data_IF_089296763963
#
_entry.id   IF_089296763963
#
_cell.length_a   1.000
_cell.length_b   1.000
_cell.length_c   1.000
_cell.angle_alpha   90.00
_cell.angle_beta   90.00
_cell.angle_gamma   90.00
#
_symmetry.space_group_name_H-M   'P 1'
#
loop_
_entity.id
_entity.type
_entity.pdbx_description
1 polymer ?
#
# COMPACT_ATOMS: atom_id res chain seq x y z
N UNK A 1 9.68 -16.39 -24.46
CA UNK A 1 9.26 -16.27 -23.41
C UNK A 1 8.06 -14.82 -22.95
N UNK A 2 8.51 -13.78 -24.08
CA UNK A 2 7.50 -12.30 -24.03
C UNK A 2 5.93 -12.58 -24.18
N UNK A 3 5.34 -13.79 -24.96
CA UNK A 3 4.55 -14.32 -25.31
C UNK A 3 3.50 -14.71 -23.65
N UNK A 4 4.44 -15.49 -23.07
CA UNK A 4 4.08 -16.00 -21.44
C UNK A 4 3.48 -14.69 -20.55
N UNK A 5 5.29 -13.88 -20.61
CA UNK A 5 5.25 -12.62 -19.94
C UNK A 5 3.88 -11.73 -20.10
N UNK A 6 3.40 -11.51 -21.25
CA UNK A 6 2.72 -10.64 -21.47
C UNK A 6 0.91 -11.17 -21.64
N UNK A 7 0.81 -12.69 -21.21
CA UNK A 7 -0.35 -13.24 -21.05
C UNK A 7 -1.14 -13.00 -19.64
N UNK A 8 0.00 -13.14 -18.87
CA UNK A 8 -0.12 -12.90 -17.39
C UNK A 8 0.06 -11.82 -16.78
N UNK A 9 0.68 -10.88 -17.12
CA UNK A 9 1.50 -9.59 -16.71
C UNK A 9 1.03 -8.74 -17.31
N UNK A 10 0.38 -8.49 -18.42
CA UNK A 10 0.12 -7.13 -19.12
C UNK A 10 -1.39 -6.62 -18.79
N UNK A 11 -2.43 -7.70 -18.55
CA UNK A 11 -3.72 -7.24 -18.39
C UNK A 11 -3.89 -7.32 -16.55
N UNK A 12 -4.70 -6.57 -16.20
CA UNK A 12 -4.89 -6.32 -14.55
C UNK A 12 -5.69 -7.42 -14.07
N UNK A 13 -6.74 -7.76 -14.92
CA UNK A 13 -7.37 -8.66 -14.62
C UNK A 13 -6.68 -10.48 -14.54
N UNK A 14 -5.48 -10.48 -15.60
CA UNK A 14 -4.85 -12.22 -15.35
C UNK A 14 -3.94 -12.00 -14.49
N UNK A 15 -3.36 -10.46 -13.84
CA UNK A 15 -2.86 -10.76 -12.75
C UNK A 15 -2.90 -11.65 -11.88
N UNK A 16 -1.86 -12.64 -11.11
CA UNK A 16 -1.96 -13.19 -9.75
C UNK A 16 -1.86 -12.41 -8.54
N UNK A 17 -3.38 -12.48 -8.05
CA UNK A 17 -3.54 -12.07 -6.71
C UNK A 17 -2.74 -12.13 -5.76
N UNK A 18 -2.01 -13.23 -5.40
CA UNK A 18 -0.87 -14.09 -4.48
C UNK A 18 0.36 -12.68 -4.75
N UNK A 19 0.61 -12.72 -5.92
CA UNK A 19 1.92 -12.59 -6.05
C UNK A 19 1.34 -10.54 -5.69
N UNK A 20 0.30 -9.65 -5.97
CA UNK A 20 -0.58 -8.70 -5.69
C UNK A 20 -0.32 -8.55 -3.99
N UNK A 21 -0.71 -9.28 -3.35
CA UNK A 21 -0.72 -9.63 -1.57
C UNK A 21 0.56 -9.60 -1.50
N UNK A 22 1.75 -10.40 -1.33
CA UNK A 22 3.27 -10.17 -1.22
C UNK A 22 3.85 -8.71 -1.48
N UNK A 23 3.23 -7.49 -2.50
CA UNK A 23 3.56 -6.84 -2.45
C UNK A 23 3.04 -5.96 -1.97
N UNK A 24 1.81 -5.83 -1.25
CA UNK A 24 1.14 -5.38 0.11
C UNK A 24 1.50 -5.69 1.11
N UNK A 25 2.01 -7.04 1.69
CA UNK A 25 2.54 -7.78 2.81
C UNK A 25 4.20 -7.02 2.53
N UNK A 26 5.07 -6.29 1.84
CA UNK A 26 6.40 -5.58 1.93
C UNK A 26 5.91 -4.33 2.40
N UNK A 27 6.72 -3.93 3.86
CA UNK A 27 6.61 -2.61 4.58
C UNK A 27 6.89 -1.23 3.75
N UNK A 28 7.34 -1.44 2.55
CA UNK A 28 7.76 -0.68 1.70
C UNK A 28 6.91 -0.05 1.00
N UNK A 29 6.00 -0.94 0.19
CA UNK A 29 5.07 -0.55 -0.94
C UNK A 29 3.66 -0.91 0.01
N UNK A 30 2.94 -1.62 1.01
CA UNK A 30 1.77 -1.69 1.21
C UNK A 30 0.55 -1.30 -0.21
N UNK A 31 -0.43 -1.23 0.25
CA UNK A 31 -1.48 -1.08 -0.31
C UNK A 31 -1.46 0.19 -1.76
N UNK A 32 -1.46 1.14 -0.78
CA UNK A 32 -0.85 2.37 -1.33
C UNK A 32 -0.04 2.21 -2.48
N UNK A 33 1.07 1.26 -2.91
CA UNK A 33 2.07 0.94 -4.23
C UNK A 33 0.36 0.18 -4.95
N UNK A 34 -0.03 -0.16 -4.62
CA UNK A 34 -1.22 -0.50 -5.89
C UNK A 34 -1.79 0.54 -6.44
N UNK A 35 -2.78 1.58 -5.65
CA UNK A 35 -3.25 3.00 -5.86
C UNK A 35 -2.01 3.41 -7.40
N UNK A 36 -0.75 3.12 -6.87
CA UNK A 36 -0.02 4.50 -7.49
C UNK A 36 0.42 3.80 -8.58
N UNK A 37 0.09 2.33 -8.95
CA UNK A 37 0.85 1.57 -10.19
C UNK A 37 -0.24 1.05 -10.92
N UNK A 38 -0.57 0.57 -10.29
CA UNK A 38 -2.37 0.38 -11.74
C UNK A 38 -2.57 1.20 -12.56
N UNK A 39 -2.73 2.92 -12.32
CA UNK A 39 -3.35 3.26 -13.01
C UNK A 39 -2.10 3.86 -14.32
N UNK A 40 -1.05 3.48 -13.95
CA UNK A 40 0.12 3.20 -14.98
C UNK A 40 -0.23 1.88 -16.28
N UNK A 41 -0.80 1.09 -15.80
CA UNK A 41 -0.50 -0.01 -16.32
C UNK A 41 -2.30 -0.30 -17.21
N UNK A 42 -3.20 0.45 -16.57
CA UNK A 42 -5.13 0.48 -16.85
C UNK A 42 -5.74 1.45 -16.55
N UNK A 43 -6.00 2.38 -18.43
CA UNK A 43 -6.64 3.05 -17.62
C UNK A 43 -7.80 3.64 -17.41
N UNK A 44 -8.65 2.54 -17.02
CA UNK A 44 -10.20 2.33 -16.55
C UNK A 44 -10.03 2.62 -15.03
N UNK A 45 -10.19 3.39 -14.20
CA UNK A 45 -10.11 3.58 -13.03
C UNK A 45 -11.58 2.96 -12.30
N UNK A 46 -12.38 2.64 -12.91
CA UNK A 46 -13.28 1.53 -11.87
C UNK A 46 -12.58 0.30 -11.81
N UNK A 47 -12.27 -0.45 -13.13
CA UNK A 47 -11.35 -1.63 -13.78
C UNK A 47 -10.32 -1.36 -12.33
N UNK A 48 -9.07 -0.43 -12.08
CA UNK A 48 -8.18 -0.24 -11.10
C UNK A 48 -8.93 -0.34 -9.29
N UNK A 49 -9.84 0.18 -9.53
CA UNK A 49 -10.53 0.82 -7.98
C UNK A 49 -11.04 -0.77 -7.59
N UNK A 50 -11.86 -1.16 -8.71
CA UNK A 50 -12.17 -2.64 -8.11
C UNK A 50 -11.03 -3.97 -8.32
N UNK A 51 -10.02 -3.89 -8.50
CA UNK A 51 -8.80 -4.44 -8.43
C UNK A 51 -8.24 -4.53 -7.26
N UNK A 52 -7.88 -3.26 -6.66
CA UNK A 52 -7.22 -2.92 -5.49
C UNK A 52 -8.46 -3.09 -4.29
N UNK A 53 -9.76 -2.95 -4.20
CA UNK A 53 -10.79 -3.41 -3.45
C UNK A 53 -10.41 -5.33 -3.13
N UNK A 54 -10.26 -5.97 -4.53
CA UNK A 54 -10.24 -7.12 -4.63
C UNK A 54 -9.04 -7.44 -3.97
N UNK A 55 -7.82 -7.56 -3.97
CA UNK A 55 -6.78 -7.22 -3.05
C UNK A 55 -6.91 -7.69 -1.82
N UNK A 56 -7.10 -6.10 -1.38
CA UNK A 56 -7.73 -5.60 0.11
C UNK A 56 -8.50 -6.82 0.69
N UNK A 57 -9.78 -7.46 -0.30
CA UNK A 57 -10.47 -8.05 1.24
C UNK A 57 -9.80 -9.81 0.74
N UNK A 58 -9.17 -9.82 -0.10
CA UNK A 58 -8.27 -11.56 -0.03
C UNK A 58 -7.02 -11.26 1.18
N UNK A 59 -6.41 -10.02 1.09
CA UNK A 59 -5.30 -9.82 2.68
C UNK A 59 -6.30 -9.69 3.84
N UNK A 60 -7.09 -8.83 3.92
CA UNK A 60 -8.21 -8.78 4.86
C UNK A 60 -8.74 -10.57 5.48
N UNK A 61 -9.19 -10.73 4.38
CA UNK A 61 -9.59 -12.38 4.79
C UNK A 61 -8.57 -13.51 5.22
N UNK A 62 -7.24 -13.40 4.68
CA UNK A 62 -5.76 -14.00 5.03
C UNK A 62 -5.65 -13.73 6.26
N UNK A 63 -5.58 -12.31 6.64
CA UNK A 63 -5.35 -11.80 8.35
C UNK A 63 -5.90 -12.33 8.75
N UNK A 64 -7.63 -12.73 8.71
CA UNK A 64 -8.70 -13.22 9.57
C UNK A 64 -8.54 -13.88 9.76
N UNK A 65 -7.88 -15.03 8.89
CA UNK A 65 -7.52 -16.50 9.24
C UNK A 65 -6.38 -16.60 9.82
N UNK A 66 -5.31 -16.04 9.44
CA UNK A 66 -3.96 -16.16 10.67
C UNK A 66 -4.33 -16.07 12.31
N UNK A 67 -4.96 -14.64 12.07
CA UNK A 67 -5.20 -14.27 13.78
C UNK A 67 -6.34 -15.20 14.44
N UNK A 68 -7.45 -15.69 13.44
CA UNK A 68 -8.11 -17.30 14.57
C UNK A 68 -7.29 -18.22 14.61
N UNK A 69 -6.22 -18.23 14.08
CA UNK A 69 -5.48 -19.49 14.57
C UNK A 69 -4.14 -19.06 15.06
N UNK A 70 -4.18 -17.67 15.13
CA UNK A 70 -2.96 -17.30 16.46
C UNK A 70 -3.26 -16.01 17.22
N UNK A 71 -3.91 -15.86 18.13
CA UNK A 71 -4.73 -14.33 18.52
C UNK A 71 -3.17 -13.63 18.82
N UNK A 72 -2.45 -14.95 19.43
CA UNK A 72 -1.11 -14.05 20.38
C UNK A 72 -0.34 -12.94 19.37
N UNK A 73 -0.22 -14.19 18.74
CA UNK A 73 0.96 -13.51 17.36
C UNK A 73 0.33 -12.33 16.65
N UNK A 74 -1.13 -12.09 15.96
CA UNK A 74 -1.47 -11.56 15.65
C UNK A 74 -1.97 -9.91 16.16
N UNK A 75 -2.20 -10.00 17.99
CA UNK A 75 -1.94 -8.69 18.90
C UNK A 75 -0.26 -8.25 19.15
N UNK A 76 0.66 -9.13 18.79
CA UNK A 76 2.02 -8.81 19.04
C UNK A 76 2.39 -8.06 17.30
N UNK A 77 1.65 -8.24 15.99
CA UNK A 77 1.95 -7.88 14.63
C UNK A 77 1.11 -6.66 14.78
N UNK A 78 0.03 -5.90 15.02
CA UNK A 78 -0.65 -4.66 15.41
C UNK A 78 0.49 -3.60 16.22
N UNK A 79 0.84 -4.34 17.69
CA UNK A 79 1.85 -3.36 18.34
C UNK A 79 3.11 -3.28 17.73
N UNK A 80 3.69 -3.86 16.52
CA UNK A 80 4.69 -3.74 16.04
C UNK A 80 4.63 -2.46 14.79
N UNK A 81 3.42 -2.68 14.33
CA UNK A 81 3.07 -1.94 13.36
C UNK A 81 3.13 0.50 13.49
N UNK A 82 3.42 0.34 15.15
CA UNK A 82 3.86 1.57 15.61
C UNK A 82 4.46 2.16 15.03
N UNK A 83 4.60 3.59 14.34
CA UNK A 83 5.84 4.43 13.22
C UNK A 83 7.16 4.28 14.44
N UNK A 84 8.17 3.64 14.06
CA UNK A 84 9.63 3.72 13.98
C UNK A 84 9.84 4.41 12.84
N UNK A 85 10.82 5.45 13.15
CA UNK A 85 10.99 6.49 12.09
C UNK A 85 12.66 5.80 11.80
N UNK A 86 12.86 5.35 10.78
CA UNK A 86 14.31 5.19 11.10
C UNK A 86 14.54 5.16 8.99
N UNK A 87 15.59 6.13 8.96
CA UNK A 87 16.35 6.65 7.83
C UNK A 87 16.74 5.12 6.41
N UNK A 88 16.39 5.10 5.54
CA UNK A 88 17.29 4.25 5.09
C UNK A 88 17.67 4.30 4.15
N UNK A 89 19.28 3.94 3.13
CA UNK A 89 20.29 4.90 2.13
C UNK A 89 19.82 4.16 1.09
N UNK A 90 20.06 5.48 -0.13
CA UNK A 90 20.34 4.96 -1.76
C UNK A 90 20.69 3.37 -1.92
N UNK A 91 19.77 2.94 -3.48
CA UNK A 91 20.45 1.79 -4.01
C UNK A 91 20.39 2.58 -5.39
N UNK A 92 21.93 2.81 -5.66
CA UNK A 92 21.43 2.91 -7.41
C UNK A 92 21.69 1.98 -8.21
N UNK A 93 20.64 1.83 -9.22
CA UNK A 93 20.18 1.06 -10.41
C UNK A 93 19.31 1.70 -11.23
N UNK A 94 19.97 1.48 -12.34
CA UNK A 94 18.99 3.08 -13.64
C UNK A 94 18.33 1.88 -14.45
N UNK A 95 17.08 2.06 -14.03
CA UNK A 95 15.95 1.86 -15.31
C UNK A 95 14.79 1.89 -14.84
N UNK A 96 14.09 2.20 -15.73
CA UNK A 96 12.24 2.65 -15.38
C UNK A 96 11.38 2.14 -14.21
N UNK A 97 12.08 0.90 -13.52
CA UNK A 97 11.48 0.71 -12.13
C UNK A 97 12.20 2.05 -10.58
N UNK A 98 13.32 2.23 -10.73
CA UNK A 98 14.12 2.96 -10.13
C UNK A 98 13.31 4.87 -10.15
N UNK A 99 13.21 5.10 -11.32
CA UNK A 99 11.91 6.37 -11.70
C UNK A 99 10.82 6.36 -10.57
N UNK A 100 10.21 5.33 -10.98
CA UNK A 100 8.57 4.95 -10.27
C UNK A 100 9.39 4.78 -8.94
N UNK A 101 9.84 4.38 -8.25
CA UNK A 101 10.39 3.85 -7.01
C UNK A 101 10.79 5.66 -6.25
N UNK A 102 11.63 6.13 -6.96
CA UNK A 102 11.33 7.54 -6.67
C UNK A 102 10.39 8.75 -6.86
N UNK A 103 9.46 8.21 -7.25
CA UNK A 103 8.08 8.88 -7.40
C UNK A 103 7.03 8.88 -6.32
N UNK A 104 6.86 7.50 -6.12
CA UNK A 104 6.34 6.42 -5.14
C UNK A 104 7.09 7.22 -3.95
N UNK A 105 8.29 6.92 -3.22
CA UNK A 105 8.92 7.49 -1.98
C UNK A 105 8.53 8.73 -2.20
N UNK A 106 8.61 9.73 -3.09
CA UNK A 106 7.82 11.16 -2.91
C UNK A 106 6.52 11.42 -2.50
N UNK A 107 5.36 10.53 -3.44
CA UNK A 107 4.61 10.55 -2.88
C UNK A 107 4.04 10.04 -1.50
N UNK A 108 4.98 8.93 -1.34
CA UNK A 108 4.90 8.43 0.47
C UNK A 108 5.29 9.58 0.99
N UNK A 109 6.32 9.80 1.26
CA UNK A 109 6.87 11.24 2.28
C UNK A 109 6.00 12.33 2.25
N UNK A 110 4.97 12.32 1.16
CA UNK A 110 4.09 13.87 1.06
C UNK A 110 2.66 13.00 1.95
N UNK A 111 2.23 11.75 1.42
CA UNK A 111 1.54 11.71 2.39
C UNK A 111 1.71 11.11 3.50
N UNK A 112 2.64 11.11 4.39
CA UNK A 112 3.03 10.78 5.43
C UNK A 112 3.16 12.19 6.49
N UNK A 113 3.48 13.17 5.83
CA UNK A 113 3.88 14.72 5.86
C UNK A 113 2.12 15.24 6.10
N UNK A 114 1.31 14.52 5.21
CA UNK A 114 -0.07 15.16 5.72
C UNK A 114 -1.00 14.08 6.42
N UNK A 115 -0.92 13.25 6.90
CA UNK A 115 -0.86 12.28 7.95
C UNK A 115 -0.67 13.17 9.34
N UNK A 116 0.42 13.80 9.24
CA UNK A 116 0.82 14.72 10.56
C UNK A 116 0.35 15.59 10.56
N UNK A 117 -0.20 16.37 9.48
CA UNK A 117 -0.83 17.39 9.83
C UNK A 117 -2.00 17.49 9.92
N UNK A 118 -2.81 17.14 9.34
CA UNK A 118 -4.22 16.80 9.04
C UNK A 118 -4.94 16.02 10.73
N UNK A 119 -4.18 14.82 11.32
CA UNK A 119 -4.89 14.81 12.34
C UNK A 119 -4.85 15.69 13.99
N UNK A 120 -3.69 16.73 13.56
CA UNK A 120 -3.21 17.89 15.30
C UNK A 120 -3.99 19.53 14.81
N UNK A 121 -4.66 19.65 13.44
CA UNK A 121 -5.49 20.23 12.94
C UNK A 121 -7.21 19.85 13.38
N UNK A 122 -7.19 18.71 12.59
CA UNK A 122 -8.59 18.32 13.15
C UNK A 122 -8.60 18.00 14.62
N UNK A 123 -7.98 17.43 15.77
CA UNK A 123 -8.15 17.65 17.31
C UNK A 123 -8.12 18.95 17.76
N UNK A 124 -7.24 19.83 17.04
CA UNK A 124 -7.66 21.07 17.46
C UNK A 124 -9.10 22.32 17.34
N UNK A 125 -9.22 21.81 16.16
CA UNK A 125 -10.75 21.74 15.91
C UNK A 125 -12.08 21.32 16.90
N UNK A 126 -11.40 20.54 16.76
CA UNK A 126 -12.90 19.26 17.63
C UNK A 126 -12.48 20.12 19.34
N UNK A 127 -11.45 20.92 19.71
CA UNK A 127 -11.41 21.23 21.07
C UNK A 127 -12.00 22.69 20.87
N UNK A 128 -11.89 23.37 20.09
CA UNK A 128 -12.18 24.71 20.22
C UNK A 128 -13.96 24.95 19.60
N UNK A 129 -14.77 23.81 19.15
CA UNK A 129 -15.78 23.38 19.04
C UNK A 129 -16.66 22.78 20.05
N UNK A 130 -15.79 22.90 21.24
CA UNK A 130 -16.30 22.32 22.84
C UNK A 130 -16.18 23.49 23.82
N UNK A 131 -15.73 24.48 23.62
CA UNK A 131 -16.03 25.67 24.58
C UNK A 131 -17.28 26.56 24.70
N UNK A 132 -18.49 26.24 23.64
CA UNK A 132 -19.91 27.20 23.96
C UNK A 132 -20.96 26.34 23.77
#
# INVERSE_FOLDING_TARGET
MKKKFDKYWLKLQDMNKILLIAVVLDPRYKLLYLDFFFPKLQKDKDLVAGMVKEVQKIFLKLYNEYAEADPFAAQASVDATRPKVDNLAEIDEEDSHAANMKQFMMLRKEKDVIEIKDEMDKLQFEFDCLEF
#
